data_IF_134522153740
#
_entry.id   IF_134522153740
#
_cell.length_a   1.000
_cell.length_b   1.000
_cell.length_c   1.000
_cell.angle_alpha   90.00
_cell.angle_beta   90.00
_cell.angle_gamma   90.00
#
_symmetry.space_group_name_H-M   'P 1'
#
loop_
_entity.id
_entity.type
_entity.pdbx_description
1 polymer ?
#
# COMPACT_ATOMS: atom_id res chain seq x y z
N UNK A 1 4.73 6.15 -10.05
CA UNK A 1 4.22 4.97 -9.95
C UNK A 1 3.54 4.33 -8.48
N UNK A 2 2.67 3.96 -7.96
CA UNK A 2 2.51 4.21 -6.30
C UNK A 2 3.81 3.03 -5.95
N UNK A 3 4.23 3.17 -4.41
CA UNK A 3 5.43 2.73 -4.03
C UNK A 3 4.60 2.13 -2.76
N UNK A 4 4.71 0.69 -2.78
CA UNK A 4 4.27 -0.39 -0.94
C UNK A 4 5.59 -0.48 -0.48
N UNK A 5 6.33 -0.08 0.45
CA UNK A 5 6.91 -0.39 1.72
C UNK A 5 6.51 -1.16 2.29
N UNK A 6 6.70 -2.36 2.87
CA UNK A 6 6.57 -3.61 3.46
C UNK A 6 6.98 -4.81 4.31
N UNK A 7 6.91 -5.02 5.24
CA UNK A 7 7.47 -6.07 5.47
C UNK A 7 6.39 -7.70 5.97
N UNK A 8 6.99 -8.70 6.78
CA UNK A 8 6.51 -9.70 6.93
C UNK A 8 5.14 -10.40 7.46
N UNK A 9 4.84 -8.79 8.30
CA UNK A 9 3.46 -9.28 8.91
C UNK A 9 2.39 -9.40 8.37
N UNK A 10 1.39 -9.89 9.17
CA UNK A 10 -0.07 -10.10 8.11
C UNK A 10 -0.62 -8.52 7.68
N UNK A 11 -0.98 -7.47 7.99
CA UNK A 11 -1.38 -6.58 8.03
C UNK A 11 -0.39 -5.88 6.05
N UNK A 12 0.61 -6.31 6.57
CA UNK A 12 1.46 -5.99 5.13
C UNK A 12 1.30 -7.07 3.86
N UNK A 13 0.89 -7.96 4.10
CA UNK A 13 0.50 -9.25 2.93
C UNK A 13 -0.97 -8.97 2.87
N UNK A 14 -1.68 -8.14 3.61
CA UNK A 14 -3.28 -7.93 3.06
C UNK A 14 -3.05 -6.40 2.27
N UNK A 15 -2.23 -5.59 2.80
CA UNK A 15 -2.05 -4.05 1.99
C UNK A 15 -1.34 -4.62 0.33
N UNK A 16 -0.47 -5.66 0.29
CA UNK A 16 0.07 -6.09 -1.02
C UNK A 16 -0.63 -6.89 -1.97
N UNK A 17 -1.89 -7.75 -1.20
CA UNK A 17 -3.09 -8.53 -2.19
C UNK A 17 -4.00 -7.20 -1.97
N UNK A 18 -3.99 -6.42 -1.71
CA UNK A 18 -5.15 -5.29 -1.88
C UNK A 18 -4.89 -4.44 -3.19
N UNK A 19 -3.28 -4.14 -3.43
CA UNK A 19 -3.05 -3.45 -4.38
C UNK A 19 -2.89 -4.67 -5.69
N UNK A 20 -2.45 -6.38 -5.25
CA UNK A 20 -2.66 -6.95 -6.61
C UNK A 20 -3.86 -6.75 -7.40
N UNK A 21 -4.64 -6.96 -6.38
CA UNK A 21 -6.22 -7.26 -7.00
C UNK A 21 -7.43 -6.14 -7.45
N UNK A 22 -6.12 -4.62 -7.51
CA UNK A 22 -6.78 -3.49 -8.06
C UNK A 22 -5.91 -2.98 -9.46
N UNK A 23 -5.64 -4.19 -10.15
CA UNK A 23 -4.72 -4.23 -11.42
C UNK A 23 -4.25 -2.87 -11.40
N UNK A 24 -3.66 -1.98 -10.89
CA UNK A 24 -2.84 -1.00 -10.93
C UNK A 24 -1.27 -1.30 -10.55
N UNK A 25 -0.48 -1.04 -11.48
CA UNK A 25 0.75 -0.90 -11.61
C UNK A 25 1.73 -0.40 -10.06
N UNK A 26 2.25 -1.28 -9.51
CA UNK A 26 3.08 -0.45 -7.99
C UNK A 26 4.46 -1.24 -8.22
N UNK A 27 5.24 -0.14 -7.20
CA UNK A 27 6.87 -0.95 -6.96
C UNK A 27 6.56 -1.96 -5.38
N UNK A 28 6.82 -2.49 -4.98
CA UNK A 28 6.80 -2.96 -3.65
C UNK A 28 8.23 -3.04 -3.23
N UNK A 29 8.93 -2.64 -2.27
CA UNK A 29 10.25 -2.78 -1.40
C UNK A 29 9.81 -3.27 0.21
N UNK A 30 11.15 -4.50 0.81
CA UNK A 30 11.03 -4.81 2.28
C UNK A 30 11.48 -3.27 2.70
N UNK A 31 10.80 -3.20 3.79
CA UNK A 31 11.69 -2.41 4.74
C UNK A 31 11.62 -2.71 6.27
N UNK A 32 13.14 -2.42 6.75
CA UNK A 32 13.20 -3.46 8.42
C UNK A 32 13.25 -2.17 9.11
N UNK A 33 12.42 -1.04 8.91
CA UNK A 33 12.86 0.29 10.03
C UNK A 33 12.05 1.28 10.09
N UNK A 34 11.07 1.46 8.72
CA UNK A 34 10.22 2.20 8.73
C UNK A 34 8.33 1.70 9.13
N UNK A 35 7.64 2.53 10.13
CA UNK A 35 6.01 1.76 10.03
C UNK A 35 5.73 1.31 8.71
N UNK A 36 4.98 -0.06 8.72
CA UNK A 36 4.81 -0.97 7.48
C UNK A 36 3.49 -1.26 7.49
N UNK A 37 2.68 -1.61 6.73
CA UNK A 37 2.72 -1.28 5.64
C UNK A 37 2.92 0.43 5.32
N UNK A 38 3.51 0.77 3.76
CA UNK A 38 3.59 2.48 3.98
C UNK A 38 2.88 2.19 2.62
N UNK A 39 1.99 3.04 1.81
CA UNK A 39 1.61 3.31 0.63
C UNK A 39 2.09 5.05 -0.16
N UNK A 40 2.78 4.86 -0.87
CA UNK A 40 3.19 6.34 -1.48
C UNK A 40 2.99 6.29 -2.85
N UNK A 41 2.25 7.37 -2.68
CA UNK A 41 1.80 7.71 -4.14
C UNK A 41 2.13 9.56 -4.37
N UNK A 42 3.29 9.83 -5.26
CA UNK A 42 3.78 11.13 -6.02
C UNK A 42 3.72 11.79 -4.07
N UNK A 43 3.51 12.54 -3.59
CA UNK A 43 3.80 13.29 -2.73
C UNK A 43 3.08 13.05 -1.12
N UNK A 44 1.88 11.92 -1.58
CA UNK A 44 0.90 11.17 -0.58
C UNK A 44 1.81 10.20 0.13
N UNK A 45 1.40 9.92 1.62
CA UNK A 45 1.79 9.35 2.26
C UNK A 45 0.49 8.23 3.40
N UNK A 46 0.72 6.97 2.78
CA UNK A 46 -0.52 6.31 3.75
C UNK A 46 -0.04 5.15 4.63
N UNK A 47 -0.36 5.73 5.45
CA UNK A 47 0.24 4.62 6.82
C UNK A 47 -0.70 3.73 7.42
N UNK A 48 -0.37 2.25 7.23
CA UNK A 48 -1.01 1.38 7.72
C UNK A 48 -2.68 0.21 6.71
N UNK A 49 -2.97 -0.43 6.81
CA UNK A 49 -3.40 -0.91 6.10
C UNK A 49 -5.21 -0.72 5.51
N UNK A 50 -5.80 -0.07 6.96
CA UNK A 50 -6.81 0.52 6.65
C UNK A 50 -6.97 2.24 5.59
N UNK A 51 -5.96 3.32 6.20
CA UNK A 51 -5.83 4.03 5.19
C UNK A 51 -5.40 4.08 3.70
N UNK A 52 -4.60 2.58 3.32
CA UNK A 52 -4.32 2.02 1.96
C UNK A 52 -5.94 1.54 1.37
N UNK A 53 -6.51 0.93 2.62
CA UNK A 53 -7.88 0.35 2.13
C UNK A 53 -8.35 1.72 1.11
N UNK A 54 -8.98 2.63 2.02
CA UNK A 54 -9.57 4.37 1.98
C UNK A 54 -9.04 4.51 0.48
N UNK A 55 -7.76 4.76 0.84
CA UNK A 55 -7.26 4.97 -0.38
C UNK A 55 -7.33 4.20 -1.86
N UNK A 56 -7.60 3.33 -2.05
CA UNK A 56 -7.95 2.65 -2.72
C UNK A 56 -9.26 2.49 -3.11
N UNK A 57 -10.14 2.40 -2.27
CA UNK A 57 -12.18 2.41 -2.36
C UNK A 57 -12.19 3.66 -3.43
N UNK A 58 -11.50 4.63 -2.94
CA UNK A 58 -11.43 6.42 -4.05
C UNK A 58 -11.34 6.13 -4.73
N UNK A 59 -10.32 5.82 -5.63
CA UNK A 59 -9.79 5.06 -6.74
C UNK A 59 -10.78 4.45 -7.60
N UNK A 60 -11.42 3.22 -6.72
CA UNK A 60 -12.27 2.22 -7.81
C UNK A 60 -13.93 3.50 -8.48
N UNK A 61 -14.02 4.28 -7.28
CA UNK A 61 -14.76 5.19 -7.67
C UNK A 61 -14.83 6.40 -8.25
N UNK A 62 -13.49 6.15 -9.20
CA UNK A 62 -13.23 7.76 -10.32
C UNK A 62 -13.14 6.74 -11.70
#
# INVERSE_FOLDING_TARGET
>A
VPVLYLNMSKDNKEAYRTLVESDILFESHVATEEPTPLLVVGYQRFLGLEEIREYMSKLKLS
#
